data_IF_029993115937
#
_entry.id   IF_029993115937
#
_cell.length_a   1.000
_cell.length_b   1.000
_cell.length_c   1.000
_cell.angle_alpha   90.00
_cell.angle_beta   90.00
_cell.angle_gamma   90.00
#
_symmetry.space_group_name_H-M   'P 1'
#
loop_
_entity.id
_entity.type
_entity.pdbx_description
1 polymer ?
#
# COMPACT_ATOMS: atom_id res chain seq x y z
N UNK A 1 0.67 -13.93 -8.70
CA UNK A 1 1.54 -13.40 -8.01
C UNK A 1 1.09 -12.41 -6.35
N UNK A 2 1.57 -12.87 -5.62
CA UNK A 2 1.57 -12.51 -4.33
C UNK A 2 2.35 -11.28 -3.99
N UNK A 3 1.51 -10.04 -3.82
CA UNK A 3 2.68 -9.00 -3.41
C UNK A 3 2.14 -8.52 -2.02
N UNK A 4 3.24 -7.86 -1.32
CA UNK A 4 2.99 -7.29 0.00
C UNK A 4 3.39 -5.78 -0.47
N UNK A 5 2.77 -4.79 0.16
CA UNK A 5 3.15 -3.47 0.56
C UNK A 5 2.93 -2.99 1.33
N UNK A 6 4.32 -2.33 1.56
CA UNK A 6 4.79 -1.61 2.91
C UNK A 6 4.73 -0.67 3.12
N UNK A 7 4.38 0.16 4.16
CA UNK A 7 4.49 1.80 4.22
C UNK A 7 4.98 2.02 5.97
N UNK A 8 5.31 2.92 6.09
CA UNK A 8 5.87 2.86 8.18
C UNK A 8 4.26 2.87 8.90
N UNK A 9 3.21 3.13 8.55
CA UNK A 9 2.05 3.73 9.41
C UNK A 9 0.76 2.40 9.12
N UNK A 10 0.82 1.90 7.45
CA UNK A 10 -0.46 1.01 7.16
C UNK A 10 -1.77 1.96 7.34
N UNK A 11 -1.59 2.89 7.52
CA UNK A 11 -2.78 3.58 7.52
C UNK A 11 -3.10 4.61 6.37
N UNK A 12 -2.80 4.76 5.28
CA UNK A 12 -2.87 5.33 4.03
C UNK A 12 -2.30 4.35 2.79
N UNK A 13 -0.93 5.14 2.57
CA UNK A 13 -0.22 4.41 0.83
C UNK A 13 -0.58 2.92 0.71
N UNK A 14 -0.39 2.51 1.70
CA UNK A 14 -0.34 0.58 2.04
C UNK A 14 -1.47 0.35 1.72
N UNK A 15 -2.41 0.72 2.04
CA UNK A 15 -3.64 -0.29 2.42
C UNK A 15 -4.15 0.47 1.08
N UNK A 16 -4.17 1.93 0.38
CA UNK A 16 -5.14 2.16 -0.87
C UNK A 16 -4.59 1.16 -1.82
N UNK A 17 -3.16 1.00 -1.80
CA UNK A 17 -2.51 -0.26 -2.29
C UNK A 17 -3.26 -1.11 -2.47
N UNK A 18 -3.21 -2.17 -1.56
CA UNK A 18 -4.17 -3.28 -1.46
C UNK A 18 -5.20 -3.15 -1.86
N UNK A 19 -5.99 -2.27 -1.44
CA UNK A 19 -7.25 -2.02 -2.58
C UNK A 19 -7.29 -2.17 -3.62
N UNK A 20 -6.82 -1.21 -4.44
CA UNK A 20 -6.72 -1.38 -5.71
C UNK A 20 -5.99 -2.85 -6.39
N UNK A 21 -5.29 -3.05 -5.70
CA UNK A 21 -4.27 -4.42 -6.39
C UNK A 21 -5.81 -5.78 -6.14
N UNK A 22 -6.09 -5.69 -5.07
CA UNK A 22 -7.51 -6.83 -4.80
C UNK A 22 -8.52 -6.68 -5.66
N UNK A 23 -8.74 -5.45 -6.17
CA UNK A 23 -9.75 -4.94 -6.89
C UNK A 23 -9.58 -5.22 -8.73
N UNK A 24 -7.90 -5.10 -8.60
CA UNK A 24 -7.50 -5.76 -10.19
C UNK A 24 -6.98 -7.27 -10.10
N UNK A 25 -7.93 -7.63 -9.39
CA UNK A 25 -7.60 -9.28 -9.26
C UNK A 25 -5.85 -9.71 -8.56
N UNK A 26 -5.32 -9.06 -8.24
CA UNK A 26 -4.28 -9.50 -7.52
C UNK A 26 -4.49 -9.82 -6.30
N UNK A 27 -3.52 -11.24 -5.76
CA UNK A 27 -3.29 -11.40 -4.44
C UNK A 27 -2.63 -10.96 -3.25
N UNK A 28 -2.91 -9.67 -2.14
CA UNK A 28 -2.46 -8.74 -2.27
C UNK A 28 -2.54 -8.22 -0.62
N UNK A 29 -1.25 -7.97 0.08
CA UNK A 29 -1.53 -7.61 1.47
C UNK A 29 -0.47 -6.53 1.98
N UNK A 30 -1.44 -5.56 3.15
CA UNK A 30 -0.49 -4.99 3.50
C UNK A 30 0.43 -4.84 4.62
N UNK A 31 1.31 -3.87 4.72
CA UNK A 31 2.14 -4.19 6.62
C UNK A 31 2.59 -3.04 6.60
N UNK A 32 2.74 -2.57 7.98
CA UNK A 32 3.78 -1.52 8.38
C UNK A 32 4.68 -2.13 9.11
N UNK A 33 5.91 -1.42 9.62
CA UNK A 33 7.21 -1.37 10.03
C UNK A 33 6.90 -0.31 11.63
N UNK A 34 6.06 0.37 11.66
CA UNK A 34 4.99 0.77 12.78
C UNK A 34 3.75 1.47 12.67
N UNK A 35 2.86 0.05 12.27
CA UNK A 35 1.71 0.22 12.60
C UNK A 35 1.07 1.47 13.03
N UNK A 36 0.17 2.41 12.54
CA UNK A 36 -0.95 2.87 12.96
C UNK A 36 -1.98 2.48 14.44
N UNK A 37 -3.07 2.95 14.45
CA UNK A 37 -3.81 2.87 15.70
C UNK A 37 -5.09 1.93 14.31
N UNK A 38 -5.25 2.96 13.61
CA UNK A 38 -6.54 2.83 12.54
C UNK A 38 -6.11 3.33 11.46
N UNK A 39 -6.76 2.76 10.23
CA UNK A 39 -6.47 3.08 8.70
C UNK A 39 -7.01 4.44 8.77
N UNK A 40 -6.49 5.40 8.03
CA UNK A 40 -7.20 7.36 7.97
C UNK A 40 -7.93 7.06 7.32
N UNK A 41 -8.84 8.03 7.89
CA UNK A 41 -10.67 7.92 7.48
C UNK A 41 -10.72 8.74 6.02
N UNK A 42 -9.35 9.72 5.81
CA UNK A 42 -9.62 10.27 4.37
C UNK A 42 -8.98 9.36 3.52
N UNK A 43 -8.31 8.58 3.72
CA UNK A 43 -8.00 6.96 2.51
C UNK A 43 -9.02 6.27 2.65
N UNK A 44 -9.81 6.04 3.62
CA UNK A 44 -10.92 5.38 3.35
C UNK A 44 -12.02 6.35 2.96
N UNK A 45 -12.37 7.29 2.53
CA UNK A 45 -12.95 8.32 1.82
C UNK A 45 -12.69 8.52 0.53
N UNK A 46 -11.39 8.52 -0.08
CA UNK A 46 -10.46 8.87 -1.03
C UNK A 46 -11.03 7.30 -1.92
N UNK A 47 -10.85 6.05 -1.87
CA UNK A 47 -11.21 4.99 -2.06
C UNK A 47 -12.79 5.00 -2.14
N UNK A 48 -13.71 4.98 -1.07
CA UNK A 48 -14.83 4.96 -1.60
C UNK A 48 -15.27 5.69 -2.53
N UNK A 49 -14.65 7.37 -2.87
CA UNK A 49 -14.72 7.99 -4.35
C UNK A 49 -14.91 7.20 -5.61
N UNK A 50 -13.78 5.90 -5.97
CA UNK A 50 -13.45 5.25 -6.76
C UNK A 50 -14.05 4.11 -6.31
N UNK A 51 -14.98 3.90 -5.91
CA UNK A 51 -15.61 2.30 -5.64
C UNK A 51 -15.58 1.32 -4.80
N UNK A 52 -13.98 1.40 -3.97
CA UNK A 52 -13.15 0.82 -3.62
C UNK A 52 -13.53 0.95 -1.95
N UNK A 53 -13.75 -0.08 -1.23
CA UNK A 53 -14.45 -0.39 0.38
C UNK A 53 -12.81 -0.93 1.00
N UNK A 54 -12.25 0.68 1.81
CA UNK A 54 -11.42 -0.84 2.99
C UNK A 54 -11.42 -0.15 4.04
N UNK A 55 -12.85 0.57 4.39
CA UNK A 55 -13.36 0.71 5.61
C UNK A 55 -13.16 -0.30 6.91
N UNK A 56 -13.08 -1.71 6.23
CA UNK A 56 -13.22 -2.47 7.16
C UNK A 56 -11.46 -3.38 7.36
N UNK A 57 -10.76 -2.52 6.69
CA UNK A 57 -9.28 -2.83 7.09
C UNK A 57 -8.36 -2.32 8.07
N UNK A 58 -7.79 -2.65 8.42
CA UNK A 58 -6.70 -2.71 9.87
C UNK A 58 -5.17 -2.34 9.73
N UNK A 59 -4.65 -1.42 10.27
CA UNK A 59 -3.20 -1.56 10.10
C UNK A 59 -2.37 -2.92 10.76
N UNK A 60 -1.38 -3.68 10.42
CA UNK A 60 -0.85 -5.06 10.62
C UNK A 60 0.38 -4.40 10.77
N UNK A 61 1.20 -4.97 11.30
CA UNK A 61 2.51 -5.15 11.57
C UNK A 61 3.16 -5.79 10.51
N UNK A 62 4.52 -5.90 9.92
CA UNK A 62 5.30 -6.81 9.26
C UNK A 62 5.52 -7.85 9.85
N UNK A 63 5.01 -8.93 9.31
CA UNK A 63 5.34 -9.77 9.42
C UNK A 63 6.07 -11.38 8.68
N UNK A 64 7.61 -11.24 9.66
CA UNK A 64 8.90 -11.61 9.09
C UNK A 64 9.21 -12.86 8.41
N UNK A 65 7.82 -13.26 9.23
CA UNK A 65 7.90 -15.14 9.27
C UNK A 65 7.02 -15.46 7.92
N UNK A 66 6.70 -14.28 7.60
CA UNK A 66 5.98 -14.68 5.98
C UNK A 66 6.44 -13.88 4.85
N UNK A 67 6.95 -13.30 5.36
CA UNK A 67 8.27 -12.67 3.72
C UNK A 67 8.36 -13.26 2.94
N UNK A 68 8.62 -14.71 2.79
CA UNK A 68 8.65 -15.21 1.93
C UNK A 68 7.52 -15.58 0.65
N UNK A 69 6.45 -15.51 1.67
CA UNK A 69 5.28 -15.85 0.94
C UNK A 69 5.10 -15.08 -0.43
N UNK A 70 5.65 -13.75 -0.17
CA UNK A 70 5.22 -12.94 -1.58
C UNK A 70 6.53 -12.69 -2.66
N UNK A 71 5.99 -13.06 -4.10
CA UNK A 71 6.35 -12.77 -5.24
C UNK A 71 7.15 -11.56 -4.92
N UNK A 72 6.24 -9.98 -4.70
CA UNK A 72 7.06 -8.72 -4.22
C UNK A 72 7.14 -8.06 -3.44
N UNK A 73 7.62 -7.63 -3.38
CA UNK A 73 7.74 -6.83 -2.06
C UNK A 73 7.78 -5.17 -2.53
N UNK A 74 6.66 -4.38 -2.35
CA UNK A 74 6.68 -2.62 -2.54
C UNK A 74 6.87 -1.75 -1.39
N UNK A 75 7.64 -1.52 -1.20
CA UNK A 75 7.41 -0.02 -0.10
C UNK A 75 7.02 1.27 -0.98
N UNK A 76 6.40 2.14 -0.35
CA UNK A 76 5.60 3.33 -0.33
C UNK A 76 6.32 4.36 -0.44
N UNK A 77 7.97 4.34 -0.20
CA UNK A 77 8.80 5.77 0.16
C UNK A 77 8.91 6.16 1.35
N UNK A 78 9.16 7.58 1.56
CA UNK A 78 10.28 7.81 2.86
C UNK A 78 9.69 7.29 4.23
N UNK A 79 10.78 6.45 4.83
CA UNK A 79 10.63 6.15 6.36
C UNK A 79 10.44 4.58 6.57
N UNK A 80 10.54 3.72 5.09
CA UNK A 80 10.07 2.40 5.68
C UNK A 80 11.94 2.15 5.35
N UNK A 81 13.11 2.17 4.94
CA UNK A 81 14.45 1.87 4.26
C UNK A 81 14.87 2.29 6.10
N UNK A 82 14.37 3.38 6.82
CA UNK A 82 15.21 3.51 7.86
C UNK A 82 14.62 2.98 9.04
N UNK A 83 12.92 2.53 8.96
CA UNK A 83 12.98 2.02 10.27
C UNK A 83 12.99 0.82 9.57
N UNK A 84 13.21 -0.33 8.31
CA UNK A 84 13.76 -1.35 8.07
C UNK A 84 14.41 -1.81 7.77
N UNK A 85 15.80 -1.51 8.01
CA UNK A 85 16.63 -1.34 6.67
C UNK A 85 16.65 -2.90 6.18
N UNK A 86 16.01 -4.22 6.88
CA UNK A 86 16.80 -5.47 6.56
C UNK A 86 15.64 -5.96 4.92
N UNK A 87 14.62 -5.30 4.93
CA UNK A 87 13.58 -5.49 4.26
C UNK A 87 13.80 -5.59 2.48
N UNK A 88 13.66 -6.49 2.34
CA UNK A 88 14.19 -6.60 0.99
C UNK A 88 13.24 -5.76 0.10
N UNK A 89 13.39 -4.99 -1.04
CA UNK A 89 12.39 -3.67 -1.54
C UNK A 89 12.38 -4.42 -2.70
N UNK A 90 11.60 -4.92 -3.48
CA UNK A 90 11.57 -5.22 -5.34
C UNK A 90 11.00 -3.77 -5.82
N UNK A 91 10.49 -2.74 -5.31
CA UNK A 91 10.30 -1.55 -5.79
C UNK A 91 9.73 -0.72 -4.70
N UNK A 92 10.49 0.71 -5.19
CA UNK A 92 9.85 1.61 -4.33
C UNK A 92 9.66 2.47 -4.96
N UNK A 93 8.12 3.23 -4.69
CA UNK A 93 7.65 3.91 -5.21
C UNK A 93 7.54 5.55 -5.11
N UNK A 94 8.12 5.53 -4.00
CA UNK A 94 8.73 7.09 -3.61
C UNK A 94 7.15 7.96 -3.29
N UNK A 95 6.31 7.48 -2.54
CA UNK A 95 5.06 8.42 -2.54
C UNK A 95 5.23 9.39 -1.41
N UNK A 96 4.64 10.62 -1.43
CA UNK A 96 4.29 11.64 -0.50
C UNK A 96 3.40 10.68 0.53
N UNK A 97 3.92 11.40 2.09
CA UNK A 97 2.99 10.41 3.01
C UNK A 97 1.33 11.90 3.55
N UNK A 98 0.34 11.54 3.03
CA UNK A 98 -0.88 12.64 2.69
C UNK A 98 -0.80 12.57 4.30
N UNK A 99 -0.82 12.05 5.74
CA UNK A 99 -1.37 12.28 6.66
C UNK A 99 -1.14 13.17 6.84
N UNK A 100 -2.60 13.89 7.85
CA UNK A 100 -2.44 15.16 8.20
C UNK A 100 -2.58 16.49 7.33
N UNK A 101 -2.74 16.01 5.63
CA UNK A 101 -3.02 16.86 4.45
C UNK A 101 -4.23 17.24 4.21
N UNK A 102 -4.62 18.33 3.51
CA UNK A 102 -6.35 17.95 2.68
C UNK A 102 -6.68 16.82 1.73
N UNK A 103 -7.67 16.91 1.31
CA UNK A 103 -8.58 15.46 0.89
C UNK A 103 -8.03 15.58 -0.95
N UNK A 104 -7.45 17.02 -1.21
CA UNK A 104 -6.77 16.59 -2.56
C UNK A 104 -5.66 16.38 -2.67
N UNK A 105 -4.12 15.83 -1.41
CA UNK A 105 -3.74 15.37 -1.16
C UNK A 105 -3.83 13.36 -1.29
N UNK A 106 -4.69 13.35 -0.79
CA UNK A 106 -5.36 12.01 -0.57
C UNK A 106 -5.97 11.25 -1.82
N UNK A 107 -6.41 12.04 -2.85
CA UNK A 107 -6.80 11.90 -4.15
C UNK A 107 -5.69 12.12 -4.84
N UNK A 108 -4.75 12.98 -4.79
CA UNK A 108 -3.31 12.92 -5.58
C UNK A 108 -2.89 11.37 -5.47
N UNK A 109 -2.49 10.98 -4.42
CA UNK A 109 -1.84 9.91 -4.01
C UNK A 109 -2.24 8.31 -3.89
N UNK A 110 -3.63 8.92 -4.23
CA UNK A 110 -4.52 7.08 -4.33
C UNK A 110 -4.42 7.60 -6.01
N UNK A 111 -4.48 8.50 -7.11
CA UNK A 111 -4.43 8.14 -8.22
C UNK A 111 -2.87 7.56 -8.89
N UNK A 112 -2.08 8.26 -7.87
CA UNK A 112 -0.51 7.50 -8.16
C UNK A 112 -0.35 5.86 -8.05
N UNK A 113 -0.65 5.73 -6.92
CA UNK A 113 -1.01 4.22 -6.64
C UNK A 113 -1.74 3.54 -7.43
N UNK A 114 -2.65 3.85 -7.74
CA UNK A 114 -3.82 3.50 -8.33
C UNK A 114 -2.69 2.71 -9.97
N UNK A 115 -1.92 4.22 -10.25
CA UNK A 115 -1.46 3.79 -11.81
C UNK A 115 -0.38 3.10 -11.70
N UNK A 116 0.40 3.10 -10.52
CA UNK A 116 1.36 2.08 -9.99
C UNK A 116 0.65 0.65 -9.73
N UNK A 117 -0.45 0.45 -9.47
CA UNK A 117 -0.28 -0.79 -8.77
C UNK A 117 -1.22 -1.31 -10.57
N UNK A 118 -1.86 -0.64 -11.39
CA UNK A 118 -2.06 -1.06 -12.91
C UNK A 118 -0.99 -1.45 -13.60
N UNK A 119 -0.22 -1.02 -13.38
CA UNK A 119 1.39 -1.43 -14.35
C UNK A 119 1.62 -2.76 -13.66
N UNK A 120 1.37 -2.93 -12.44
CA UNK A 120 1.54 -4.08 -11.81
C UNK A 120 1.02 -5.28 -12.15
N UNK A 121 -0.43 -5.03 -12.21
CA UNK A 121 -1.29 -6.20 -12.83
C UNK A 121 -1.20 -6.25 -14.51
N UNK A 122 -0.63 -5.18 -14.68
CA UNK A 122 -0.44 -5.75 -16.68
C UNK A 122 1.16 -6.35 -16.42
N UNK A 123 1.74 -6.70 -15.64
CA UNK A 123 3.09 -6.89 -15.82
C UNK A 123 2.91 -8.43 -15.27
N UNK A 124 1.84 -8.67 -14.65
CA UNK A 124 1.54 -10.49 -14.25
C UNK A 124 1.18 -10.63 -15.43
N UNK A 125 0.19 -10.40 -16.28
CA UNK A 125 -0.58 -11.01 -17.15
C UNK A 125 0.67 -11.28 -18.50
N UNK A 126 1.76 -10.55 -18.72
CA UNK A 126 2.94 -10.35 -19.99
C UNK A 126 3.72 -11.64 -19.32
N UNK A 127 3.88 -12.50 -20.43
CA UNK A 127 4.37 -13.10 -21.04
C UNK A 127 5.91 -13.30 -20.58
#
# INVERSE_FOLDING_TARGET
MKVLFVCVGNSCRSQMAEGFARAMGLDAESAGTEPASAVSRSAVAAMAEVGIDISGHTPKVLDWSRIQEFDRTVTMGCGVAESCPALRTDEDWGLDDPVGKPMEEFRRIRDEVRAHVARLAEWRISP
#
